data_IF_009625058136
#
_entry.id   IF_009625058136
#
_cell.length_a   1.000
_cell.length_b   1.000
_cell.length_c   1.000
_cell.angle_alpha   90.00
_cell.angle_beta   90.00
_cell.angle_gamma   90.00
#
_symmetry.space_group_name_H-M   'P 1'
#
loop_
_entity.id
_entity.type
_entity.pdbx_description
1 polymer ?
#
# COMPACT_ATOMS: atom_id res chain seq x y z
N UNK A 1 -21.29 -6.52 -7.03
CA UNK A 1 -20.81 -5.47 -7.65
C UNK A 1 -19.67 -4.76 -6.63
N UNK A 2 -18.68 -4.82 -6.12
CA UNK A 2 -17.91 -5.07 -4.95
C UNK A 2 -17.29 -3.19 -4.81
N UNK A 3 -18.01 -2.80 -3.40
CA UNK A 3 -17.72 -1.37 -3.54
C UNK A 3 -16.07 -0.64 -3.50
N UNK A 4 -16.07 0.25 -4.60
CA UNK A 4 -14.35 0.90 -4.62
C UNK A 4 -13.64 0.84 -3.48
N UNK A 5 -14.21 0.99 -2.04
CA UNK A 5 -13.50 1.41 -0.82
C UNK A 5 -14.13 0.38 0.32
N UNK A 6 -14.23 -0.89 -0.25
CA UNK A 6 -14.95 -2.19 1.03
C UNK A 6 -13.54 -2.03 1.90
N UNK A 7 -12.75 -1.81 2.05
CA UNK A 7 -11.53 -2.22 2.60
C UNK A 7 -11.11 -1.11 3.78
N UNK A 8 -11.88 -0.53 3.74
CA UNK A 8 -12.04 1.06 4.90
C UNK A 8 -13.38 0.48 5.74
N UNK A 9 -13.11 0.02 7.21
CA UNK A 9 -14.64 -0.14 7.51
C UNK A 9 -15.00 0.87 7.90
N UNK A 10 -16.37 0.95 8.24
CA UNK A 10 -17.27 2.31 9.03
C UNK A 10 -17.02 2.60 10.19
N UNK A 11 -16.30 1.89 10.90
CA UNK A 11 -15.72 2.12 12.60
C UNK A 11 -14.56 2.97 12.46
N UNK A 12 -13.68 2.41 11.44
CA UNK A 12 -12.23 3.30 10.88
C UNK A 12 -12.63 4.46 10.22
N UNK A 13 -13.86 4.60 9.83
CA UNK A 13 -14.17 6.29 9.03
C UNK A 13 -14.60 6.95 10.14
N UNK A 14 -15.86 6.25 10.63
CA UNK A 14 -16.39 7.16 11.49
C UNK A 14 -15.56 7.54 12.89
N UNK A 15 -14.24 7.00 13.86
CA UNK A 15 -13.86 7.23 14.50
C UNK A 15 -12.78 8.06 14.23
N UNK A 16 -12.17 8.78 12.81
CA UNK A 16 -11.20 9.42 12.12
C UNK A 16 -12.33 10.49 12.02
N UNK A 17 -13.27 10.75 11.51
CA UNK A 17 -14.18 11.76 11.49
C UNK A 17 -14.82 12.33 12.91
N UNK A 18 -14.86 12.11 13.97
CA UNK A 18 -15.28 12.05 15.15
C UNK A 18 -13.89 12.72 15.68
N UNK A 19 -12.48 12.31 15.59
CA UNK A 19 -11.70 13.25 16.41
C UNK A 19 -10.66 14.46 15.42
N UNK A 20 -11.37 14.43 14.11
CA UNK A 20 -10.81 15.66 13.04
C UNK A 20 -11.67 16.42 12.78
N UNK A 21 -13.19 15.92 12.63
CA UNK A 21 -13.81 16.82 12.51
C UNK A 21 -15.38 17.43 13.03
N UNK A 22 -15.55 18.44 13.70
CA UNK A 22 -16.44 18.81 14.67
C UNK A 22 -18.09 18.25 14.54
N UNK A 23 -18.77 17.24 14.95
CA UNK A 23 -19.64 16.61 14.34
C UNK A 23 -21.19 17.41 14.73
N UNK A 24 -21.10 18.40 15.31
CA UNK A 24 -22.04 19.87 15.57
C UNK A 24 -22.12 20.78 14.13
N UNK A 25 -20.99 20.83 13.28
CA UNK A 25 -20.47 21.97 12.62
C UNK A 25 -21.74 21.27 11.41
N UNK A 26 -21.79 22.19 10.23
CA UNK A 26 -23.22 22.21 9.49
C UNK A 26 -22.36 21.35 7.95
N UNK A 27 -21.09 21.42 7.92
CA UNK A 27 -20.40 21.03 6.52
C UNK A 27 -19.30 20.01 7.27
N UNK A 28 -19.61 19.28 8.59
CA UNK A 28 -19.10 18.18 8.85
C UNK A 28 -19.27 16.82 7.95
N UNK A 29 -18.31 16.25 7.77
CA UNK A 29 -17.69 15.54 7.21
C UNK A 29 -18.96 14.35 7.24
N UNK A 30 -19.99 13.52 6.43
CA UNK A 30 -20.27 12.44 6.83
C UNK A 30 -19.36 10.92 6.49
N UNK A 31 -20.08 9.82 7.31
CA UNK A 31 -19.55 8.42 7.04
C UNK A 31 -19.62 8.43 5.18
N UNK A 32 -20.87 8.72 4.76
CA UNK A 32 -21.72 8.66 3.40
C UNK A 32 -20.45 9.74 2.27
N UNK A 33 -20.29 10.63 2.84
CA UNK A 33 -19.12 11.57 2.20
C UNK A 33 -17.68 11.13 1.91
N UNK A 34 -17.39 10.42 3.14
CA UNK A 34 -15.97 9.79 3.04
C UNK A 34 -15.64 8.59 2.38
N UNK A 35 -16.87 7.92 2.00
CA UNK A 35 -17.27 6.88 1.15
C UNK A 35 -17.20 6.87 -0.18
N UNK A 36 -17.45 8.56 -0.34
CA UNK A 36 -17.84 8.63 -1.94
C UNK A 36 -15.93 9.16 -1.93
N UNK A 37 -15.31 10.01 -1.61
CA UNK A 37 -13.70 10.35 -1.68
C UNK A 37 -13.36 9.58 -1.83
N UNK A 38 -13.00 8.45 -0.53
CA UNK A 38 -12.75 7.15 -1.16
C UNK A 38 -12.45 6.42 -2.35
N UNK A 39 -14.16 6.42 -2.50
CA UNK A 39 -14.62 5.69 -3.73
C UNK A 39 -13.87 6.03 -4.88
N UNK A 40 -13.72 7.92 -5.28
CA UNK A 40 -13.25 8.47 -6.23
C UNK A 40 -11.87 8.38 -6.46
N UNK A 41 -11.32 8.24 -4.82
CA UNK A 41 -9.37 7.96 -5.15
C UNK A 41 -9.32 6.69 -5.40
N UNK A 42 -9.51 5.57 -4.95
CA UNK A 42 -9.67 4.53 -5.69
C UNK A 42 -10.01 4.27 -7.10
N UNK A 43 -11.19 4.90 -8.10
CA UNK A 43 -11.18 4.85 -9.25
C UNK A 43 -9.85 5.49 -9.93
N UNK A 44 -9.52 6.71 -9.39
CA UNK A 44 -8.40 7.81 -9.74
C UNK A 44 -7.31 6.46 -9.70
N UNK A 45 -6.40 6.04 -8.77
CA UNK A 45 -5.52 5.47 -8.41
C UNK A 45 -5.81 3.62 -9.78
N UNK A 46 -6.77 2.93 -9.92
CA UNK A 46 -7.24 2.50 -10.76
C UNK A 46 -6.97 2.52 -12.36
N UNK A 47 -6.97 4.24 -12.49
CA UNK A 47 -7.11 4.52 -13.91
C UNK A 47 -5.41 5.31 -14.12
N UNK A 48 -4.74 5.61 -13.07
CA UNK A 48 -3.39 5.99 -13.12
C UNK A 48 -2.45 4.60 -12.08
N UNK A 49 -2.54 3.51 -12.55
CA UNK A 49 -1.93 2.39 -11.91
C UNK A 49 -0.37 2.27 -12.70
N UNK A 50 -0.28 2.73 -13.49
CA UNK A 50 1.40 2.46 -14.20
C UNK A 50 2.00 3.32 -13.66
N UNK A 51 1.61 4.82 -13.68
CA UNK A 51 2.41 5.76 -12.80
C UNK A 51 2.73 5.36 -11.55
N UNK A 52 2.12 4.52 -10.70
CA UNK A 52 2.65 4.12 -9.84
C UNK A 52 3.53 3.14 -9.39
N UNK A 53 2.88 1.97 -10.58
CA UNK A 53 4.34 1.07 -10.84
C UNK A 53 5.73 1.75 -11.03
N UNK A 54 5.74 2.79 -12.02
CA UNK A 54 6.87 3.08 -12.27
C UNK A 54 7.47 4.40 -11.49
N UNK A 55 6.74 4.16 -9.99
CA UNK A 55 7.44 5.33 -9.02
C UNK A 55 8.27 4.21 -8.39
N UNK A 56 7.72 3.32 -8.71
CA UNK A 56 7.88 2.50 -7.67
C UNK A 56 9.34 1.78 -7.95
N UNK A 57 9.21 1.76 -9.63
CA UNK A 57 11.07 1.28 -10.29
C UNK A 57 11.74 2.89 -10.14
N UNK A 58 11.27 3.70 -9.64
CA UNK A 58 11.83 4.71 -9.68
C UNK A 58 12.48 5.04 -7.87
N UNK A 59 11.89 4.36 -7.18
CA UNK A 59 12.30 4.55 -5.89
C UNK A 59 11.31 5.68 -4.87
N UNK A 60 10.87 6.49 -5.53
CA UNK A 60 9.78 7.29 -4.65
C UNK A 60 8.72 6.80 -4.73
N UNK A 61 8.38 5.38 -4.31
CA UNK A 61 7.15 5.03 -3.60
C UNK A 61 7.44 3.57 -3.47
N UNK A 62 7.59 2.71 -2.59
CA UNK A 62 7.86 1.75 -1.78
C UNK A 62 6.18 0.73 -1.47
N UNK A 63 6.37 -0.26 -1.53
CA UNK A 63 5.77 -1.67 -1.25
C UNK A 63 5.86 -1.95 0.19
N UNK A 64 4.82 -1.28 1.04
CA UNK A 64 4.53 -1.93 2.35
C UNK A 64 4.58 -3.33 2.42
N UNK A 65 2.76 -3.70 1.48
CA UNK A 65 2.83 -5.11 1.54
C UNK A 65 1.98 -5.31 0.48
N UNK A 66 1.67 -6.35 0.17
CA UNK A 66 0.81 -7.27 -0.91
C UNK A 66 -0.02 -8.14 -0.55
N UNK A 67 -1.50 -7.63 -0.20
CA UNK A 67 -2.53 -9.16 0.10
C UNK A 67 -3.24 -9.75 -0.64
N UNK A 68 -2.92 -9.60 -1.92
CA UNK A 68 -3.15 -10.18 -3.04
C UNK A 68 -4.83 -9.36 -3.87
N UNK A 69 -5.00 -9.06 -2.91
CA UNK A 69 -6.16 -7.73 -3.72
C UNK A 69 -6.18 -6.76 -2.90
N UNK A 70 -5.36 -6.27 -2.83
CA UNK A 70 -5.25 -5.24 -1.66
C UNK A 70 -3.47 -4.86 -1.41
N UNK A 71 -3.11 -3.23 -2.01
CA UNK A 71 -1.57 -3.14 -1.84
C UNK A 71 -1.61 -1.99 -1.36
N UNK A 72 -0.87 -2.04 0.14
CA UNK A 72 0.17 -0.64 0.70
C UNK A 72 1.22 -0.42 0.46
N UNK A 73 1.00 1.31 -0.01
CA UNK A 73 1.97 1.85 -0.77
C UNK A 73 3.38 2.43 0.53
N UNK A 74 4.00 3.20 0.71
CA UNK A 74 4.64 4.09 1.27
C UNK A 74 5.10 5.05 0.76
N UNK A 75 4.04 6.51 0.57
CA UNK A 75 4.62 7.34 0.38
C UNK A 75 5.76 8.08 1.07
N UNK A 76 6.94 8.28 1.21
CA UNK A 76 7.97 8.91 2.52
C UNK A 76 8.03 10.32 1.74
N UNK A 77 7.41 10.51 0.78
CA UNK A 77 8.17 12.54 0.36
C UNK A 77 6.34 13.35 0.34
N UNK A 78 5.46 12.35 0.64
CA UNK A 78 4.16 12.63 0.12
C UNK A 78 3.75 13.18 -1.16
N UNK A 79 4.43 13.05 -1.70
CA UNK A 79 4.42 13.39 -3.28
C UNK A 79 3.43 12.91 -4.02
N UNK A 80 3.41 11.61 -4.10
CA UNK A 80 2.30 10.32 -4.40
C UNK A 80 0.78 10.91 -3.93
N UNK A 81 1.06 11.21 -2.89
CA UNK A 81 -0.45 11.55 -2.03
C UNK A 81 -1.16 13.34 -2.36
N UNK A 82 -0.01 14.17 -2.53
CA UNK A 82 -0.71 15.26 -2.28
C UNK A 82 -1.16 15.48 -4.14
N UNK A 83 -0.57 14.36 -5.11
CA UNK A 83 -0.91 14.44 -6.62
C UNK A 83 -1.80 13.82 -6.74
N UNK A 84 -2.19 12.87 -5.83
CA UNK A 84 -3.73 12.37 -5.78
C UNK A 84 -4.94 13.10 -5.53
N UNK A 85 -4.47 13.84 -4.24
CA UNK A 85 -5.50 14.45 -3.71
C UNK A 85 -5.88 15.77 -4.65
N UNK A 86 -4.72 16.18 -5.63
CA UNK A 86 -4.68 17.59 -6.22
C UNK A 86 -5.62 17.29 -7.65
N UNK A 87 -5.78 15.62 -8.32
CA UNK A 87 -5.91 15.16 -9.03
C UNK A 87 -7.98 14.85 -8.93
N UNK A 88 -8.23 14.84 -8.10
CA UNK A 88 -9.19 15.08 -7.38
C UNK A 88 -10.50 16.17 -6.92
N UNK A 89 -8.88 17.27 -7.10
CA UNK A 89 -9.52 19.04 -6.54
C UNK A 89 -9.83 18.70 -5.26
N UNK A 90 -9.15 18.04 -4.69
CA UNK A 90 -9.99 17.94 -2.50
C UNK A 90 -9.09 18.88 -2.11
N UNK A 91 -9.38 20.19 -2.16
CA UNK A 91 -8.94 21.41 -1.72
C UNK A 91 -9.09 21.63 0.21
N UNK A 92 -9.89 21.20 0.50
CA UNK A 92 -10.50 20.82 2.18
C UNK A 92 -9.14 20.54 2.94
N UNK A 93 -8.79 21.29 3.80
CA UNK A 93 -7.39 20.46 4.77
C UNK A 93 -7.80 19.33 5.23
N UNK A 94 -9.38 19.49 6.07
CA UNK A 94 -9.80 18.60 6.91
C UNK A 94 -10.40 17.11 6.49
N UNK A 95 -10.76 17.39 5.44
CA UNK A 95 -11.03 16.32 4.31
C UNK A 95 -9.73 15.60 3.99
N UNK A 96 -8.85 16.31 3.99
CA UNK A 96 -7.52 15.53 3.08
C UNK A 96 -6.74 15.04 4.29
N UNK A 97 -7.50 15.67 5.38
CA UNK A 97 -6.42 15.07 6.87
C UNK A 97 -6.90 13.86 7.38
N UNK A 98 -8.34 13.78 7.04
CA UNK A 98 -9.37 12.98 7.52
C UNK A 98 -9.04 11.69 6.34
N UNK A 99 -8.57 11.50 5.34
CA UNK A 99 -8.70 10.70 4.59
C UNK A 99 -7.16 10.10 4.29
N UNK A 100 -5.84 11.01 5.01
CA UNK A 100 -4.72 10.50 5.21
C UNK A 100 -4.73 9.33 6.34
N UNK A 101 -5.71 10.07 7.55
CA UNK A 101 -5.63 8.96 8.64
C UNK A 101 -6.30 7.56 8.24
N UNK A 102 -7.42 7.89 7.50
CA UNK A 102 -8.31 6.32 7.61
C UNK A 102 -7.54 5.50 6.65
N UNK A 103 -6.51 6.11 5.58
CA UNK A 103 -5.10 4.75 4.94
C UNK A 103 -4.29 4.65 6.18
N UNK A 104 -4.00 5.60 6.70
CA UNK A 104 -2.69 5.31 7.94
C UNK A 104 -3.47 4.39 9.12
N UNK A 105 -4.65 4.28 9.37
CA UNK A 105 -5.23 3.23 10.04
C UNK A 105 -5.82 1.60 9.61
N UNK A 106 -5.95 1.89 8.42
CA UNK A 106 -6.36 0.35 7.60
C UNK A 106 -4.88 0.19 7.01
N UNK A 107 -3.82 0.63 6.67
CA UNK A 107 -2.76 0.39 6.53
C UNK A 107 -1.70 -0.17 7.86
N UNK A 108 -1.72 0.07 9.09
CA UNK A 108 -1.44 0.02 10.16
C UNK A 108 -2.37 -1.80 10.44
N UNK A 109 -3.69 -1.99 10.29
CA UNK A 109 -3.97 -2.80 10.19
C UNK A 109 -3.52 -4.23 9.38
N UNK A 110 -3.29 -3.81 7.98
CA UNK A 110 -3.19 -4.89 7.56
C UNK A 110 -1.28 -5.52 7.28
N UNK A 111 -0.38 -4.48 7.90
CA UNK A 111 0.89 -4.35 8.17
C UNK A 111 1.14 -4.75 9.86
N UNK A 112 0.31 -4.63 10.32
CA UNK A 112 1.11 -4.72 11.97
C UNK A 112 2.54 -3.91 11.92
N UNK A 113 2.45 -2.52 11.20
CA UNK A 113 3.33 -1.45 11.79
C UNK A 113 2.78 -0.12 11.72
N UNK A 114 3.75 0.54 12.23
CA UNK A 114 3.75 2.05 11.83
C UNK A 114 4.34 2.75 11.02
N UNK A 115 3.91 3.71 10.53
CA UNK A 115 4.41 4.85 9.34
C UNK A 115 4.68 5.80 9.76
N UNK A 116 5.41 5.90 10.22
CA UNK A 116 6.29 7.58 11.06
C UNK A 116 6.95 8.05 10.31
N UNK A 117 6.45 9.24 9.84
CA UNK A 117 6.90 10.43 8.89
C UNK A 117 6.71 9.80 7.52
N UNK A 118 5.65 8.57 7.20
CA UNK A 118 5.52 8.75 5.65
C UNK A 118 3.68 8.75 5.48
N UNK A 119 3.86 9.13 4.20
CA UNK A 119 1.83 8.71 4.63
C UNK A 119 1.69 6.91 3.35
N UNK A 120 1.11 6.21 4.48
CA UNK A 120 1.04 5.18 3.49
C UNK A 120 -0.54 5.13 2.14
N UNK A 121 -0.75 4.12 1.21
CA UNK A 121 -1.66 4.53 0.67
C UNK A 121 -2.11 2.56 0.75
N UNK A 122 -3.43 2.63 1.16
CA UNK A 122 -4.04 1.18 0.80
C UNK A 122 -4.80 1.65 -0.64
N UNK A 123 -4.67 0.69 -1.32
CA UNK A 123 -4.78 0.28 -2.67
C UNK A 123 -5.65 -0.96 -3.16
N UNK A 124 -7.15 -1.09 -3.66
CA UNK A 124 -7.29 -2.00 -4.71
C UNK A 124 -6.21 -2.28 -5.69
N UNK A 125 -5.90 -3.46 -5.83
CA UNK A 125 -5.46 -3.78 -7.31
C UNK A 125 -6.24 -3.58 -8.33
N UNK A 126 -5.96 -3.21 -9.70
CA UNK A 126 -6.71 -3.49 -10.63
C UNK A 126 -7.17 -4.65 -10.95
N UNK A 127 -8.42 -5.43 -11.50
CA UNK A 127 -8.32 -6.72 -11.68
C UNK A 127 -7.76 -7.34 -12.53
N UNK A 128 -6.71 -6.62 -13.36
CA UNK A 128 -6.59 -7.48 -14.61
C UNK A 128 -5.01 -8.15 -14.53
N UNK A 129 -4.70 -9.57 -14.82
CA UNK A 129 -3.50 -10.19 -14.86
C UNK A 129 -2.33 -9.71 -14.61
N UNK A 130 -2.27 -8.35 -15.85
CA UNK A 130 -1.26 -7.77 -16.31
C UNK A 130 -1.06 -6.87 -15.29
N UNK A 131 -1.73 -6.24 -14.75
CA UNK A 131 -1.73 -5.38 -13.67
C UNK A 131 -0.71 -6.00 -12.18
N UNK A 132 -1.18 -7.03 -11.84
CA UNK A 132 -0.73 -7.51 -10.91
C UNK A 132 0.57 -8.04 -11.62
N UNK A 133 0.88 -8.21 -12.83
CA UNK A 133 2.53 -8.85 -13.08
C UNK A 133 2.63 -7.56 -13.02
N UNK A 134 3.12 -6.57 -13.74
CA UNK A 134 3.46 -5.05 -13.90
C UNK A 134 3.71 -4.58 -12.39
N UNK A 135 2.96 -5.11 -11.27
CA UNK A 135 3.73 -4.83 -9.82
C UNK A 135 4.62 -5.33 -9.35
N UNK A 136 4.91 -6.59 -10.07
CA UNK A 136 5.36 -7.50 -9.15
C UNK A 136 6.76 -7.52 -9.73
N UNK A 137 6.88 -7.22 -11.05
CA UNK A 137 8.05 -6.87 -12.06
C UNK A 137 8.60 -5.46 -11.35
N UNK A 138 7.87 -4.16 -11.17
CA UNK A 138 8.76 -3.09 -10.51
C UNK A 138 8.84 -3.25 -8.93
N UNK A 139 8.21 -4.14 -8.17
CA UNK A 139 8.75 -4.24 -6.69
C UNK A 139 10.15 -4.95 -7.02
N UNK A 140 9.98 -6.25 -7.59
CA UNK A 140 11.37 -7.08 -7.66
C UNK A 140 12.14 -6.24 -8.22
N UNK A 141 11.97 -5.33 -9.64
CA UNK A 141 13.21 -4.58 -10.03
C UNK A 141 13.76 -3.46 -9.40
N UNK A 142 13.00 -2.91 -8.52
CA UNK A 142 13.15 -1.91 -7.79
C UNK A 142 14.47 -2.84 -6.36
N UNK A 143 13.98 -3.50 -5.46
CA UNK A 143 14.72 -4.59 -5.18
C UNK A 143 16.24 -4.70 -5.27
N UNK A 144 16.29 -5.32 -6.71
CA UNK A 144 17.34 -5.43 -7.16
C UNK A 144 18.19 -4.37 -7.60
N UNK A 145 17.56 -3.11 -7.91
CA UNK A 145 18.64 -1.56 -8.06
C UNK A 145 18.85 -1.52 -6.45
N UNK A 146 18.57 -1.81 -5.67
CA UNK A 146 18.90 -1.73 -4.22
C UNK A 146 19.89 -2.69 -3.83
N UNK A 147 20.48 -3.08 -4.91
CA UNK A 147 21.17 -4.55 -4.36
C UNK A 147 21.54 -5.96 -4.07
N UNK A 148 19.76 -6.39 -4.22
CA UNK A 148 19.58 -7.75 -4.14
C UNK A 148 19.66 -8.15 -5.60
N UNK A 149 19.93 -9.38 -5.00
CA UNK A 149 19.98 -10.46 -5.76
C UNK A 149 18.63 -10.94 -6.15
N UNK A 150 18.68 -11.42 -7.47
CA UNK A 150 17.06 -11.90 -7.92
C UNK A 150 16.89 -12.98 -7.32
N UNK A 151 17.35 -13.89 -6.63
CA UNK A 151 16.84 -14.71 -5.51
C UNK A 151 16.52 -14.61 -4.28
N UNK A 152 16.99 -13.09 -3.84
CA UNK A 152 16.98 -12.40 -2.66
C UNK A 152 15.97 -11.91 -2.81
N UNK A 153 15.98 -10.66 -3.83
CA UNK A 153 14.34 -10.14 -3.78
C UNK A 153 13.01 -10.87 -4.39
N UNK A 154 13.06 -11.57 -4.97
CA UNK A 154 11.67 -12.66 -4.35
C UNK A 154 11.68 -13.50 -3.83
N UNK A 155 12.56 -13.88 -3.58
CA UNK A 155 11.96 -14.49 -1.90
C UNK A 155 11.64 -13.20 -0.31
N UNK A 156 12.51 -11.46 -0.48
CA UNK A 156 11.67 -10.63 0.12
C UNK A 156 10.49 -10.46 0.01
N UNK A 157 10.05 -10.26 -1.48
CA UNK A 157 8.77 -9.94 -1.93
C UNK A 157 7.83 -10.94 -1.40
N UNK A 158 8.12 -11.99 -1.43
CA UNK A 158 7.02 -13.45 -1.06
C UNK A 158 7.26 -13.39 0.66
N UNK A 159 8.04 -12.97 1.31
CA UNK A 159 7.81 -13.02 2.46
C UNK A 159 7.28 -12.18 3.46
N UNK A 160 8.12 -11.24 3.01
CA UNK A 160 7.86 -10.09 3.84
C UNK A 160 6.99 -9.09 3.40
N UNK A 161 6.71 -8.74 1.62
CA UNK A 161 6.04 -8.16 1.10
C UNK A 161 4.33 -8.76 1.17
N UNK A 162 4.17 -10.55 0.61
CA UNK A 162 2.66 -10.90 0.35
C UNK A 162 2.43 -11.95 1.51
N UNK A 163 4.03 -12.14 2.65
CA UNK A 163 3.41 -12.50 3.49
C UNK A 163 3.29 -14.08 3.48
N UNK A 164 3.61 -14.61 2.92
CA UNK A 164 3.88 -16.12 2.91
C UNK A 164 4.79 -16.47 4.19
N UNK A 165 4.48 -17.59 4.61
CA UNK A 165 4.97 -18.66 5.58
C UNK A 165 6.69 -19.11 4.32
N UNK A 166 7.77 -19.56 5.05
CA UNK A 166 8.91 -20.11 5.10
C UNK A 166 8.58 -21.65 4.10
N UNK A 167 7.86 -22.10 4.74
CA UNK A 167 7.09 -23.71 4.25
C UNK A 167 6.67 -23.36 2.91
N UNK A 168 5.42 -22.64 2.80
CA UNK A 168 4.44 -22.24 2.07
C UNK A 168 5.54 -21.79 0.43
N UNK A 169 6.60 -20.70 1.08
CA UNK A 169 7.30 -20.11 -0.18
C UNK A 169 8.63 -21.37 -0.62
N UNK A 170 9.18 -22.17 0.18
CA UNK A 170 9.57 -23.92 0.07
C UNK A 170 9.35 -24.45 -1.63
N UNK A 171 8.25 -24.49 -0.98
CA UNK A 171 7.18 -25.79 -1.88
C UNK A 171 7.35 -24.68 -3.42
N UNK A 172 6.86 -23.75 -3.48
CA UNK A 172 7.11 -22.79 -4.47
C UNK A 172 8.09 -22.64 -5.22
N UNK A 173 9.47 -22.06 -4.52
CA UNK A 173 10.77 -21.60 -4.52
C UNK A 173 11.49 -22.64 -5.30
N UNK A 174 11.67 -23.72 -5.25
CA UNK A 174 12.04 -24.79 -5.40
C UNK A 174 13.54 -24.62 -4.69
N UNK A 175 13.75 -23.94 -3.16
CA UNK A 175 15.09 -24.14 -2.26
C UNK A 175 14.52 -25.70 -2.13
N UNK A 176 16.60 -25.83 -1.30
CA UNK A 176 16.83 -27.09 -0.97
C UNK A 176 15.98 -27.09 0.48
N UNK A 177 16.03 -26.74 1.22
CA UNK A 177 15.45 -26.39 2.57
C UNK A 177 15.27 -24.87 3.07
N UNK A 178 14.03 -24.81 4.26
CA UNK A 178 13.54 -23.41 4.70
C UNK A 178 14.87 -23.00 5.55
N UNK A 179 15.55 -23.42 5.94
CA UNK A 179 16.91 -22.62 6.54
C UNK A 179 17.62 -21.20 5.08
N UNK A 180 17.34 -21.94 4.28
CA UNK A 180 18.32 -21.52 2.91
C UNK A 180 16.89 -20.27 2.50
N UNK A 181 15.80 -20.17 2.69
CA UNK A 181 14.69 -19.57 2.34
C UNK A 181 14.96 -18.79 3.78
N UNK A 182 15.16 -18.66 5.03
CA UNK A 182 15.19 -18.49 6.29
C UNK A 182 16.69 -17.06 5.72
N UNK A 183 18.05 -18.08 5.50
CA UNK A 183 18.76 -17.10 5.40
C UNK A 183 19.23 -16.15 4.14
N UNK A 184 18.22 -16.80 3.21
CA UNK A 184 17.89 -15.80 1.88
C UNK A 184 17.27 -14.10 2.04
N UNK A 185 16.25 -14.41 2.63
CA UNK A 185 14.87 -13.33 3.66
C UNK A 185 16.12 -12.62 4.56
N UNK A 186 17.05 -13.37 5.35
CA UNK A 186 17.95 -12.53 6.14
C UNK A 186 18.47 -11.33 5.60
N UNK A 187 19.45 -12.15 4.50
CA UNK A 187 20.21 -11.50 3.31
C UNK A 187 19.55 -10.26 3.09
N UNK A 188 18.73 -10.47 2.59
CA UNK A 188 17.76 -9.40 1.56
C UNK A 188 17.36 -8.19 3.20
N UNK A 189 17.08 -8.42 3.87
CA UNK A 189 16.89 -7.49 5.30
C UNK A 189 18.05 -6.74 5.80
N UNK A 190 19.17 -7.17 5.57
CA UNK A 190 19.98 -7.21 5.83
C UNK A 190 21.01 -6.06 5.13
N UNK A 191 20.47 -6.07 3.84
CA UNK A 191 20.98 -5.28 2.88
C UNK A 191 19.78 -4.06 2.54
N UNK A 192 19.11 -3.81 2.94
CA UNK A 192 17.69 -2.92 3.00
C UNK A 192 18.08 -2.50 4.41
N UNK A 193 18.40 -2.62 4.91
CA UNK A 193 18.71 -2.09 6.29
C UNK A 193 17.62 -2.34 7.29
N UNK A 194 16.77 -2.98 7.37
CA UNK A 194 16.09 -3.95 8.11
C UNK A 194 16.15 -4.43 9.29
#
# INVERSE_FOLDING_TARGET
>A
MTTPAAHFTDEEIQAVINHYDDPEHPDALTISDARELLATLQETLEDEWDEYTTAIREDTLSVARDTGSLVVFEDPERTRWTQLLDAVQLYNQVERTILRVIHHQAAKRLTDRDFDGTDPLVVRKPQSALAGQRLVEAVVNALWADGLTADEAWTYYAIDLRGYDADEWLERGGYEDRITVADTVERARDKLGE
#
